data_IF_661476851001
#
_entry.id   IF_661476851001
#
_cell.length_a   1.000
_cell.length_b   1.000
_cell.length_c   1.000
_cell.angle_alpha   90.00
_cell.angle_beta   90.00
_cell.angle_gamma   90.00
#
_symmetry.space_group_name_H-M   'P 1'
#
loop_
_entity.id
_entity.type
_entity.pdbx_description
1 polymer ?
#
# COMPACT_ATOMS: atom_id res chain seq x y z
N UNK A 1 -7.75 16.71 -23.58
CA UNK A 1 -8.08 16.36 -21.69
C UNK A 1 -8.42 15.03 -21.76
N UNK A 2 -7.67 14.22 -20.88
CA UNK A 2 -8.26 12.34 -20.72
C UNK A 2 -9.69 12.41 -19.89
N UNK A 3 -10.43 11.87 -20.07
CA UNK A 3 -11.68 11.69 -19.28
C UNK A 3 -11.05 11.53 -18.08
N UNK A 4 -11.44 11.92 -17.34
CA UNK A 4 -11.11 11.70 -15.36
C UNK A 4 -11.45 10.36 -15.34
N UNK A 5 -10.76 9.50 -14.23
CA UNK A 5 -10.67 8.10 -13.76
C UNK A 5 -11.88 8.59 -13.07
N UNK A 6 -12.99 7.54 -12.72
CA UNK A 6 -14.35 7.87 -11.59
C UNK A 6 -13.82 7.45 -10.82
N UNK A 7 -14.65 8.30 -9.84
CA UNK A 7 -14.54 7.49 -7.97
C UNK A 7 -15.29 6.56 -8.28
N UNK A 8 -14.07 5.59 -6.93
CA UNK A 8 -15.09 4.12 -7.00
C UNK A 8 -16.69 4.23 -6.76
N UNK A 9 -17.14 4.78 -5.94
CA UNK A 9 -18.80 4.65 -6.12
C UNK A 9 -19.59 4.94 -7.65
N UNK A 10 -18.69 5.78 -8.32
CA UNK A 10 -19.48 5.76 -9.55
C UNK A 10 -18.96 4.67 -10.73
N UNK A 11 -17.86 3.98 -10.29
CA UNK A 11 -17.43 3.07 -11.39
C UNK A 11 -18.05 2.11 -11.27
N UNK A 12 -17.82 1.54 -9.68
CA UNK A 12 -19.33 0.57 -9.08
C UNK A 12 -20.68 0.08 -9.83
N UNK A 13 -21.53 1.60 -9.83
CA UNK A 13 -22.62 1.71 -10.41
C UNK A 13 -22.88 1.63 -11.48
N UNK A 14 -21.90 2.10 -12.54
CA UNK A 14 -21.77 2.37 -14.12
C UNK A 14 -20.99 1.14 -14.53
N UNK A 15 -19.78 0.36 -13.86
CA UNK A 15 -19.06 -0.51 -14.66
C UNK A 15 -18.94 -2.00 -14.09
N UNK A 16 -18.89 -1.62 -12.43
CA UNK A 16 -18.43 -2.67 -11.72
C UNK A 16 -20.30 -3.96 -12.47
N UNK A 17 -21.37 -3.14 -11.52
CA UNK A 17 -22.59 -3.82 -11.54
C UNK A 17 -23.15 -4.24 -12.64
N UNK A 18 -23.20 -3.79 -13.96
CA UNK A 18 -23.44 -4.42 -15.16
C UNK A 18 -22.57 -5.73 -15.51
N UNK A 19 -20.89 -5.65 -15.27
CA UNK A 19 -20.15 -6.60 -15.39
C UNK A 19 -20.49 -7.77 -14.30
N UNK A 20 -20.79 -7.39 -12.96
CA UNK A 20 -21.23 -8.31 -12.22
C UNK A 20 -22.13 -9.29 -12.69
N UNK A 21 -23.56 -8.53 -13.24
CA UNK A 21 -24.68 -8.78 -13.77
C UNK A 21 -24.67 -9.99 -15.12
N UNK A 22 -23.38 -9.91 -15.45
CA UNK A 22 -23.01 -10.82 -16.93
C UNK A 22 -23.55 -10.04 -18.02
N UNK A 23 -23.72 -8.31 -17.80
CA UNK A 23 -24.02 -7.46 -18.94
C UNK A 23 -22.86 -6.34 -19.16
N UNK A 24 -21.83 -7.12 -18.80
CA UNK A 24 -20.38 -5.89 -19.58
C UNK A 24 -19.99 -5.84 -20.72
N UNK A 25 -20.57 -6.37 -21.61
CA UNK A 25 -20.83 -6.29 -23.25
C UNK A 25 -21.45 -5.06 -23.68
N UNK A 26 -22.51 -4.84 -22.74
CA UNK A 26 -23.83 -3.26 -23.23
C UNK A 26 -22.51 -2.11 -22.87
N UNK A 27 -21.61 -2.31 -22.18
CA UNK A 27 -21.05 -0.84 -21.58
C UNK A 27 -20.61 -0.52 -23.08
N UNK A 28 -20.33 0.74 -23.63
CA UNK A 28 -19.85 1.66 -24.55
C UNK A 28 -18.57 1.55 -24.07
N UNK A 29 -17.64 1.94 -25.19
CA UNK A 29 -15.85 2.48 -25.28
C UNK A 29 -15.88 3.31 -23.96
N UNK A 30 -16.68 4.77 -24.07
CA UNK A 30 -16.63 5.36 -23.28
C UNK A 30 -16.92 5.51 -22.00
N UNK A 31 -17.55 4.07 -21.62
CA UNK A 31 -17.24 3.80 -19.85
C UNK A 31 -15.77 3.28 -19.31
N UNK A 32 -14.96 3.79 -20.57
CA UNK A 32 -13.45 3.31 -19.98
C UNK A 32 -12.19 4.24 -20.09
N UNK A 33 -11.62 4.35 -18.78
CA UNK A 33 -10.77 5.52 -19.64
C UNK A 33 -9.52 5.17 -20.41
N UNK A 34 -9.19 6.19 -21.14
CA UNK A 34 -7.71 5.46 -21.85
C UNK A 34 -6.65 5.04 -21.24
N UNK A 35 -5.75 3.57 -21.39
CA UNK A 35 -4.81 3.58 -20.34
C UNK A 35 -5.18 2.45 -19.78
N UNK A 36 -6.26 1.77 -19.65
CA UNK A 36 -7.07 0.80 -18.83
C UNK A 36 -7.01 1.24 -17.44
N UNK A 37 -7.01 2.44 -16.84
CA UNK A 37 -6.45 2.74 -15.39
C UNK A 37 -8.43 2.65 -14.74
N UNK A 38 -7.96 2.20 -13.62
CA UNK A 38 -9.26 1.86 -12.67
C UNK A 38 -9.66 2.67 -11.69
N UNK A 39 -10.40 3.04 -10.74
CA UNK A 39 -10.59 2.99 -9.44
C UNK A 39 -9.66 2.54 -8.38
N UNK A 40 -9.35 2.56 -7.21
CA UNK A 40 -8.98 2.04 -6.47
C UNK A 40 -10.41 2.02 -5.38
N UNK A 41 -10.40 0.61 -4.67
CA UNK A 41 -11.33 0.16 -3.46
C UNK A 41 -12.89 -0.08 -4.01
N UNK A 42 -12.74 -0.69 -5.23
CA UNK A 42 -14.07 -0.58 -6.11
C UNK A 42 -14.78 -2.69 -5.25
N UNK A 43 -13.96 -3.39 -5.18
CA UNK A 43 -14.17 -4.69 -4.36
C UNK A 43 -14.95 -4.46 -2.58
N UNK A 44 -15.43 -3.09 -2.10
CA UNK A 44 -16.02 -3.00 -1.04
C UNK A 44 -17.41 -2.88 -1.53
N UNK A 45 -17.66 -2.57 -2.37
CA UNK A 45 -19.36 -2.64 -3.13
C UNK A 45 -19.63 -4.20 -3.64
N UNK A 46 -18.89 -5.07 -2.86
CA UNK A 46 -19.62 -6.41 -4.35
C UNK A 46 -20.07 -7.22 -3.53
N UNK A 47 -19.96 -7.24 -1.83
CA UNK A 47 -20.91 -7.43 -0.87
C UNK A 47 -21.25 -8.92 -1.38
N UNK A 48 -20.33 -10.28 -1.46
CA UNK A 48 -20.70 -11.18 -2.23
C UNK A 48 -21.75 -12.37 -1.88
N UNK A 49 -21.45 -12.40 -0.28
CA UNK A 49 -22.37 -13.02 0.48
C UNK A 49 -22.22 -14.74 0.28
N UNK A 50 -20.77 -14.91 0.14
CA UNK A 50 -20.52 -16.75 -0.56
C UNK A 50 -20.50 -17.33 0.71
N UNK A 51 -19.86 -17.12 1.72
CA UNK A 51 -19.71 -18.12 2.64
C UNK A 51 -20.93 -18.62 3.88
N UNK A 52 -20.96 -19.76 3.85
CA UNK A 52 -21.79 -20.84 4.51
C UNK A 52 -22.23 -20.26 6.22
N UNK A 53 -20.93 -20.64 6.39
CA UNK A 53 -21.12 -20.12 7.75
C UNK A 53 -19.82 -18.91 8.47
N UNK A 54 -20.13 -17.82 8.64
CA UNK A 54 -19.52 -16.85 9.65
C UNK A 54 -19.07 -16.77 10.76
N UNK A 55 -17.65 -16.26 11.50
CA UNK A 55 -17.08 -16.65 12.87
C UNK A 55 -17.84 -15.52 13.13
N UNK A 56 -18.83 -16.12 14.31
CA UNK A 56 -19.64 -15.12 15.46
C UNK A 56 -17.82 -14.84 16.61
N UNK A 57 -18.36 -13.95 17.21
CA UNK A 57 -17.18 -13.38 18.48
C UNK A 57 -17.54 -13.36 19.50
N UNK A 58 -17.36 -14.33 20.70
CA UNK A 58 -17.42 -13.87 21.89
C UNK A 58 -16.58 -12.94 22.85
N UNK A 59 -17.14 -11.52 22.99
CA UNK A 59 -15.95 -10.78 23.40
C UNK A 59 -15.88 -10.55 25.53
N UNK A 60 -16.67 -12.00 25.72
CA UNK A 60 -15.98 -12.10 26.98
C UNK A 60 -14.97 -12.77 27.17
N UNK A 61 -14.83 -13.64 26.01
CA UNK A 61 -13.44 -14.75 26.30
C UNK A 61 -12.43 -13.72 25.26
N UNK A 62 -12.46 -13.33 24.41
CA UNK A 62 -11.67 -12.26 23.45
C UNK A 62 -10.72 -11.46 24.51
N UNK A 63 -9.60 -12.07 24.47
CA UNK A 63 -8.26 -11.20 24.90
C UNK A 63 -7.68 -10.07 24.14
N UNK A 64 -8.35 -9.55 23.26
CA UNK A 64 -8.07 -8.11 22.50
C UNK A 64 -6.53 -8.53 22.02
N UNK A 65 -5.94 -9.52 21.40
CA UNK A 65 -4.88 -9.94 20.87
C UNK A 65 -5.00 -9.44 19.31
N UNK A 66 -5.86 -9.55 18.42
CA UNK A 66 -6.13 -9.01 16.79
C UNK A 66 -5.47 -10.49 15.95
N UNK A 67 -5.00 -11.58 16.65
CA UNK A 67 -4.80 -11.97 15.52
C UNK A 67 -5.49 -12.96 14.73
N UNK A 68 -6.72 -12.47 14.86
CA UNK A 68 -8.00 -13.05 13.88
C UNK A 68 -8.28 -12.09 13.32
N UNK A 69 -7.85 -11.06 12.98
CA UNK A 69 -7.52 -9.96 11.97
C UNK A 69 -6.65 -9.82 11.06
N UNK A 70 -5.22 -10.64 11.49
CA UNK A 70 -3.70 -10.46 11.33
C UNK A 70 -4.20 -11.66 9.89
N UNK A 71 -4.37 -13.04 10.27
CA UNK A 71 -4.39 -14.24 9.93
C UNK A 71 -5.67 -13.80 8.22
N UNK A 72 -6.82 -13.27 8.96
CA UNK A 72 -7.71 -13.56 7.69
C UNK A 72 -7.24 -12.83 6.50
N UNK A 73 -7.43 -13.83 5.13
CA UNK A 73 -6.84 -13.37 4.00
C UNK A 73 -7.67 -12.37 3.18
N UNK A 74 -8.93 -12.20 3.43
CA UNK A 74 -10.15 -10.82 2.93
C UNK A 74 -10.10 -9.96 4.07
N UNK A 75 -9.72 -9.41 4.71
CA UNK A 75 -9.56 -8.13 5.82
C UNK A 75 -11.06 -8.78 6.38
N UNK A 76 -12.15 -9.32 6.04
CA UNK A 76 -13.36 -9.26 6.97
C UNK A 76 -13.67 -9.44 8.47
N UNK A 77 -12.29 -9.66 8.93
CA UNK A 77 -12.67 -9.95 10.30
C UNK A 77 -11.31 -8.35 11.20
N UNK A 78 -11.84 -7.80 11.58
CA UNK A 78 -11.31 -6.36 11.99
C UNK A 78 -11.23 -5.85 13.65
N UNK A 79 -10.31 -5.69 14.18
CA UNK A 79 -10.78 -4.68 15.48
C UNK A 79 -10.83 -3.34 15.21
N UNK A 80 -11.84 -2.74 16.08
CA UNK A 80 -12.05 -1.11 16.01
C UNK A 80 -12.32 -0.38 17.71
N UNK A 81 -11.70 0.31 17.52
CA UNK A 81 -11.51 1.35 18.58
C UNK A 81 -12.88 2.49 18.58
N UNK A 82 -13.25 2.59 19.94
CA UNK A 82 -14.11 4.06 20.01
C UNK A 82 -14.14 4.62 21.19
N UNK A 83 -14.63 5.99 21.39
CA UNK A 83 -15.03 6.52 22.66
C UNK A 83 -16.33 6.17 23.07
N UNK A 84 -16.25 6.66 24.13
CA UNK A 84 -17.79 6.52 24.81
C UNK A 84 -18.91 7.05 24.59
N UNK A 85 -18.59 8.29 23.70
CA UNK A 85 -19.34 9.19 23.19
C UNK A 85 -19.84 8.23 21.41
N UNK A 86 -18.71 7.85 20.95
CA UNK A 86 -19.23 7.45 19.91
C UNK A 86 -19.58 5.66 19.64
N UNK A 87 -19.27 4.95 20.89
CA UNK A 87 -19.85 3.70 21.13
C UNK A 87 -21.96 4.29 22.27
N UNK A 88 -22.17 5.34 22.56
CA UNK A 88 -23.47 5.74 22.93
C UNK A 88 -24.40 5.84 21.70
N UNK A 89 -23.70 6.00 20.08
CA UNK A 89 -24.25 6.03 18.85
C UNK A 89 -24.84 4.79 18.46
N UNK A 90 -24.27 3.79 18.62
CA UNK A 90 -23.63 2.53 18.12
C UNK A 90 -25.47 1.47 18.38
N UNK A 91 -25.62 0.53 17.64
CA UNK A 91 -26.39 -0.45 17.13
C UNK A 91 -26.61 -1.47 19.27
N UNK A 92 -27.99 -1.49 19.22
CA UNK A 92 -27.30 -1.99 20.82
C UNK A 92 -26.79 -3.10 20.81
N UNK A 93 -26.84 -4.12 20.08
CA UNK A 93 -26.19 -5.10 19.89
C UNK A 93 -24.33 -5.37 19.48
N UNK A 94 -23.69 -3.87 19.00
CA UNK A 94 -22.58 -3.78 19.09
C UNK A 94 -21.91 -3.00 20.03
N UNK A 95 -22.97 -2.54 21.49
CA UNK A 95 -22.78 -1.85 22.45
C UNK A 95 -22.32 -2.75 23.38
N UNK A 96 -23.32 -3.62 23.21
CA UNK A 96 -23.39 -4.62 24.28
C UNK A 96 -22.29 -6.14 24.07
N UNK A 97 -22.16 -5.94 23.04
CA UNK A 97 -20.78 -6.49 22.62
C UNK A 97 -19.47 -6.08 22.17
N UNK A 98 -19.05 -4.42 23.01
CA UNK A 98 -18.04 -3.71 22.90
C UNK A 98 -17.28 -3.79 24.61
N UNK A 99 -15.98 -3.97 24.54
CA UNK A 99 -15.49 -4.16 26.01
C UNK A 99 -15.02 -2.91 25.82
N UNK A 100 -13.98 -2.83 26.75
CA UNK A 100 -13.12 -1.54 27.76
C UNK A 100 -11.91 -1.99 26.75
N UNK A 101 -10.38 -1.34 25.73
CA UNK A 101 -9.66 -2.04 25.22
C UNK A 101 -8.95 -2.03 26.44
N UNK A 102 -7.91 -3.29 26.26
CA UNK A 102 -7.08 -3.65 27.42
C UNK A 102 -5.64 -3.32 26.41
N UNK A 103 -4.73 -2.66 27.09
CA UNK A 103 -3.12 -2.58 27.11
C UNK A 103 -2.73 -0.98 27.28
N UNK A 104 -2.85 -0.38 28.34
CA UNK A 104 -2.79 0.75 29.02
C UNK A 104 -2.37 2.20 27.71
N UNK A 105 -2.09 3.13 28.80
CA UNK A 105 -1.64 4.36 27.77
C UNK A 105 -2.81 4.88 27.05
N UNK A 106 -2.51 4.79 25.36
CA UNK A 106 -3.77 5.62 24.77
C UNK A 106 -4.91 4.77 24.68
N UNK A 107 -4.78 3.45 24.81
CA UNK A 107 -6.11 2.73 24.70
C UNK A 107 -6.79 2.65 25.67
N UNK A 108 -6.45 3.05 27.49
CA UNK A 108 -7.41 3.51 28.00
C UNK A 108 -8.26 4.46 28.03
N UNK A 109 -8.36 5.12 26.50
CA UNK A 109 -9.23 6.28 26.25
C UNK A 109 -10.85 5.28 25.58
N UNK A 110 -10.45 4.23 25.20
CA UNK A 110 -10.92 3.32 24.19
C UNK A 110 -11.69 2.20 24.45
N UNK A 111 -12.93 2.26 23.72
CA UNK A 111 -13.93 1.15 23.70
C UNK A 111 -13.35 -0.18 22.26
N UNK A 112 -13.56 -1.26 22.87
CA UNK A 112 -12.45 -1.97 21.97
C UNK A 112 -14.19 -3.12 21.76
N UNK A 113 -13.87 -3.67 20.33
CA UNK A 113 -14.68 -4.55 19.62
C UNK A 113 -13.63 -5.57 18.30
N UNK A 114 -13.64 -6.84 17.86
CA UNK A 114 -13.44 -7.34 17.00
C UNK A 114 -14.93 -7.63 16.22
N UNK A 115 -14.96 -7.06 15.11
CA UNK A 115 -16.06 -7.22 14.05
C UNK A 115 -16.18 -7.63 12.87
N UNK A 116 -16.79 -8.50 12.39
CA UNK A 116 -17.04 -9.54 11.11
C UNK A 116 -17.70 -8.79 9.98
N UNK A 117 -17.27 -8.76 9.18
CA UNK A 117 -17.76 -8.49 7.93
C UNK A 117 -18.71 -9.40 7.52
N UNK A 118 -20.50 -9.92 7.54
CA UNK A 118 -21.13 -10.33 6.78
C UNK A 118 -20.85 -11.36 5.42
N UNK A 119 -20.78 -10.38 4.71
CA UNK A 119 -21.29 -10.23 3.20
C UNK A 119 -19.84 -10.52 2.54
N UNK A 120 -18.72 -10.03 2.96
CA UNK A 120 -17.19 -10.12 2.26
C UNK A 120 -16.52 -11.37 3.23
N UNK A 121 -17.20 -12.33 4.16
CA UNK A 121 -16.58 -13.55 4.79
C UNK A 121 -16.29 -14.35 3.78
N UNK A 122 -15.56 -15.30 3.73
CA UNK A 122 -15.39 -16.56 3.56
C UNK A 122 -15.69 -17.88 3.79
N UNK A 123 -15.66 -17.88 4.79
CA UNK A 123 -15.89 -18.87 6.30
C UNK A 123 -14.69 -19.75 6.30
N UNK A 124 -13.59 -19.36 5.77
CA UNK A 124 -11.85 -20.42 5.56
C UNK A 124 -11.71 -20.66 6.89
N UNK A 125 -12.29 -20.67 8.32
CA UNK A 125 -12.09 -20.66 9.90
C UNK A 125 -10.86 -20.11 10.28
N UNK A 126 -9.75 -19.56 9.63
CA UNK A 126 -8.21 -19.31 9.72
C UNK A 126 -8.68 -18.49 11.55
N UNK A 127 -9.27 -17.37 11.46
CA UNK A 127 -9.20 -16.72 12.45
C UNK A 127 -9.75 -17.17 14.23
N UNK A 128 -10.73 -18.52 13.59
CA UNK A 128 -11.41 -19.16 14.63
C UNK A 128 -9.92 -20.23 15.06
N UNK A 129 -9.23 -20.47 13.78
CA UNK A 129 -8.23 -21.75 14.34
C UNK A 129 -7.10 -20.62 14.89
N UNK A 130 -6.87 -19.62 14.60
CA UNK A 130 -5.64 -19.04 15.46
C UNK A 130 -6.10 -18.02 16.72
N UNK A 131 -7.20 -18.40 16.92
CA UNK A 131 -7.88 -17.66 18.39
C UNK A 131 -7.29 -18.63 19.61
N UNK A 132 -6.33 -17.68 20.11
CA UNK A 132 -5.91 -18.42 21.50
C UNK A 132 -6.68 -18.59 22.63
N UNK A 133 -8.26 -18.13 22.76
CA UNK A 133 -9.01 -18.20 23.72
C UNK A 133 -10.19 -18.62 23.81
N UNK A 134 -10.55 -19.27 22.39
CA UNK A 134 -11.71 -19.65 21.83
C UNK A 134 -12.91 -19.10 21.84
N UNK A 135 -12.31 -17.73 21.17
CA UNK A 135 -13.65 -16.39 21.57
C UNK A 135 -14.47 -16.65 19.86
N UNK A 136 -13.97 -17.07 19.27
CA UNK A 136 -14.44 -17.22 17.75
C UNK A 136 -15.13 -18.87 17.24
N UNK A 137 -16.38 -18.35 17.13
CA UNK A 137 -17.22 -19.81 16.51
C UNK A 137 -17.85 -19.54 15.38
N UNK A 138 -17.63 -20.80 14.44
CA UNK A 138 -18.48 -20.53 13.17
C UNK A 138 -20.09 -20.67 13.36
N UNK A 139 -21.19 -19.60 12.60
CA UNK A 139 -22.19 -19.90 13.01
C UNK A 139 -22.94 -19.84 11.27
N UNK A 140 -24.29 -20.06 10.92
CA UNK A 140 -24.94 -19.92 9.72
C UNK A 140 -24.72 -18.49 9.72
N UNK A 141 -24.39 -18.07 8.08
CA UNK A 141 -24.14 -16.81 7.40
C UNK A 141 -25.31 -15.69 7.80
N UNK A 142 -26.47 -16.98 7.02
CA UNK A 142 -28.01 -15.59 7.13
C UNK A 142 -28.69 -14.89 8.08
N UNK A 143 -27.73 -15.90 9.52
CA UNK A 143 -28.07 -15.01 10.58
C UNK A 143 -26.69 -14.36 11.50
N UNK A 144 -25.54 -14.65 10.22
CA UNK A 144 -24.92 -13.67 10.96
C UNK A 144 -25.17 -12.23 9.76
N UNK A 145 -25.60 -12.28 9.11
CA UNK A 145 -25.85 -11.24 8.14
C UNK A 145 -27.11 -10.03 8.93
N UNK A 146 -28.05 -10.83 9.06
CA UNK A 146 -29.24 -10.26 10.04
C UNK A 146 -28.20 -9.43 11.45
N UNK A 147 -27.96 -9.97 12.35
CA UNK A 147 -27.05 -9.46 13.02
C UNK A 147 -25.95 -8.94 13.19
N UNK A 148 -25.00 -8.81 11.88
CA UNK A 148 -24.30 -8.25 12.00
C UNK A 148 -23.57 -7.25 11.13
N UNK A 149 -24.51 -7.15 10.26
CA UNK A 149 -24.47 -6.08 9.32
C UNK A 149 -24.24 -4.24 9.73
N UNK A 150 -25.47 -4.41 10.46
CA UNK A 150 -25.58 -3.02 11.02
C UNK A 150 -24.19 -2.81 11.75
N UNK A 151 -24.08 -3.61 12.64
CA UNK A 151 -22.90 -3.84 13.43
C UNK A 151 -21.06 -3.42 12.55
N UNK A 152 -21.53 -3.87 11.27
CA UNK A 152 -19.95 -3.76 10.23
C UNK A 152 -20.56 -2.35 10.09
N UNK A 153 -21.19 -1.91 9.19
CA UNK A 153 -21.50 -0.34 9.33
C UNK A 153 -21.27 0.36 9.93
N UNK A 154 -21.68 0.43 10.93
CA UNK A 154 -21.27 1.14 11.69
C UNK A 154 -19.59 0.95 12.17
N UNK A 155 -18.94 0.32 12.57
CA UNK A 155 -17.82 -0.02 12.67
C UNK A 155 -16.83 0.87 11.50
N UNK A 156 -16.67 0.60 10.59
CA UNK A 156 -16.40 0.87 9.22
C UNK A 156 -16.39 2.68 9.20
N UNK A 157 -17.26 2.81 9.93
CA UNK A 157 -17.85 4.44 9.75
C UNK A 157 -17.04 4.94 10.75
N UNK A 158 -16.75 4.68 11.57
CA UNK A 158 -15.35 5.17 12.54
C UNK A 158 -13.90 6.02 12.17
N UNK A 159 -13.76 6.83 12.97
CA UNK A 159 -12.48 7.75 12.65
C UNK A 159 -11.19 6.29 12.76
N UNK A 160 -10.35 7.08 11.68
CA UNK A 160 -9.27 5.87 11.36
C UNK A 160 -8.24 6.20 12.68
N UNK A 161 -8.00 5.57 13.76
CA UNK A 161 -7.00 5.89 14.83
C UNK A 161 -5.70 5.06 14.89
N UNK A 162 -5.52 4.20 13.98
CA UNK A 162 -4.26 3.05 13.53
C UNK A 162 -3.10 4.33 13.98
N UNK A 163 -2.91 6.09 13.61
CA UNK A 163 -1.29 6.55 13.67
C UNK A 163 -1.62 6.68 15.93
N UNK A 164 -2.29 6.74 16.81
CA UNK A 164 -2.32 6.88 17.61
C UNK A 164 -1.75 5.32 18.40
N UNK A 165 -1.21 4.41 17.60
CA UNK A 165 -0.78 3.22 18.42
C UNK A 165 0.12 3.07 17.52
N UNK A 166 1.24 2.22 18.20
CA UNK A 166 2.26 1.14 17.46
C UNK A 166 2.44 0.59 16.65
N UNK A 167 2.12 0.83 15.37
CA UNK A 167 1.76 -0.66 14.30
C UNK A 167 3.43 -1.56 14.07
N UNK A 168 4.38 -1.90 15.11
CA UNK A 168 4.91 -2.37 14.92
C UNK A 168 4.72 -3.94 15.47
N UNK A 169 3.62 -3.87 16.58
CA UNK A 169 3.43 -4.89 17.26
C UNK A 169 2.49 -6.20 16.26
N UNK A 170 2.27 -7.08 16.58
CA UNK A 170 0.98 -7.62 15.95
C UNK A 170 -0.13 -7.32 16.69
N UNK A 171 -0.55 -6.79 17.66
CA UNK A 171 -1.95 -6.17 18.02
C UNK A 171 -2.14 -4.73 16.95
N UNK A 172 -0.70 -3.74 17.02
CA UNK A 172 -1.29 -2.71 17.11
C UNK A 172 -1.02 -2.18 15.13
N UNK A 173 -0.67 -3.34 14.72
CA UNK A 173 -0.70 -3.21 13.14
C UNK A 173 -1.86 -3.53 12.23
N UNK A 174 -2.70 -3.80 13.26
CA UNK A 174 -4.28 -4.59 13.45
C UNK A 174 -5.40 -3.40 13.33
N UNK A 175 -4.84 -2.46 14.12
CA UNK A 175 -5.60 -1.42 14.51
C UNK A 175 -5.37 -0.47 13.17
N UNK A 176 -4.11 -0.34 12.38
CA UNK A 176 -4.00 0.42 11.19
C UNK A 176 -4.92 -0.34 10.18
N UNK A 177 -5.48 0.62 8.97
CA UNK A 177 -6.40 0.27 7.88
C UNK A 177 -5.91 -0.88 7.16
N UNK A 178 -6.24 -1.24 6.78
CA UNK A 178 -6.05 -2.32 5.78
C UNK A 178 -6.06 -2.02 4.86
N UNK A 179 -5.67 -1.77 3.27
CA UNK A 179 -5.24 -0.81 2.01
C UNK A 179 -5.74 -1.94 1.37
N UNK A 180 -5.51 -3.36 1.83
CA UNK A 180 -6.11 -4.74 0.78
C UNK A 180 -7.49 -5.28 1.54
N UNK A 181 -8.37 -5.35 0.85
CA UNK A 181 -9.76 -5.80 1.64
C UNK A 181 -10.62 -6.69 0.46
N UNK A 182 -11.53 -7.63 0.54
CA UNK A 182 -11.94 -8.23 -0.09
C UNK A 182 -11.47 -8.36 -1.48
N UNK A 183 -10.67 -9.08 -1.63
CA UNK A 183 -10.00 -9.72 -2.65
C UNK A 183 -10.84 -10.93 -3.65
N UNK A 184 -10.59 -11.00 -4.85
CA UNK A 184 -10.95 -12.25 -5.29
C UNK A 184 -10.03 -13.68 -4.83
N UNK A 185 -9.59 -13.73 -3.89
CA UNK A 185 -8.25 -14.74 -3.38
C UNK A 185 -9.61 -16.10 -3.15
N UNK A 186 -8.61 -16.87 -3.18
CA UNK A 186 -9.31 -18.42 -2.73
C UNK A 186 -9.92 -18.08 -0.99
N UNK A 187 -10.45 -18.90 -0.37
CA UNK A 187 -10.75 -18.92 1.26
C UNK A 187 -9.72 -19.75 1.62
N UNK A 188 -9.02 -19.17 2.49
CA UNK A 188 -8.15 -19.76 3.35
C UNK A 188 -6.87 -19.17 2.75
N UNK A 189 -7.12 -18.13 1.18
CA UNK A 189 -5.24 -18.01 0.57
C UNK A 189 -4.24 -17.63 1.61
N UNK A 190 -2.94 -18.12 1.14
CA UNK A 190 -1.86 -17.72 2.28
C UNK A 190 -1.27 -16.92 1.70
N UNK A 191 -1.41 -16.19 0.60
CA UNK A 191 -0.50 -14.70 -0.26
C UNK A 191 -1.38 -13.95 0.68
N UNK A 192 -2.74 -13.19 0.76
CA UNK A 192 -2.99 -12.22 1.26
C UNK A 192 -3.18 -11.96 2.57
N UNK A 193 -3.14 -12.49 3.49
CA UNK A 193 -2.43 -11.98 4.66
C UNK A 193 -1.18 -10.84 4.79
N UNK A 194 0.26 -11.81 4.23
CA UNK A 194 0.90 -11.24 3.68
C UNK A 194 1.46 -9.73 3.50
N UNK A 195 0.41 -9.55 2.38
CA UNK A 195 0.09 -8.65 1.72
C UNK A 195 -0.73 -7.19 2.24
N UNK A 196 -1.42 -7.69 2.83
CA UNK A 196 -2.36 -6.99 3.85
C UNK A 196 -1.65 -6.97 4.65
N UNK A 197 -1.01 -7.51 5.59
CA UNK A 197 -0.12 -6.68 6.89
C UNK A 197 1.24 -5.54 5.86
N UNK A 198 1.45 -6.23 4.88
CA UNK A 198 2.31 -4.81 4.31
C UNK A 198 1.50 -3.57 4.01
N UNK A 199 0.34 -3.68 3.47
CA UNK A 199 -0.56 -2.49 3.55
C UNK A 199 -0.86 -2.04 4.59
N UNK A 200 -0.70 -2.52 5.85
CA UNK A 200 -1.31 -1.56 7.15
C UNK A 200 0.47 -1.03 7.56
N UNK A 201 1.47 -1.58 7.20
CA UNK A 201 2.81 -1.40 7.68
C UNK A 201 2.93 0.56 6.93
N UNK A 202 2.47 0.24 5.20
CA UNK A 202 3.19 1.04 4.54
C UNK A 202 2.58 1.44 3.44
N UNK A 203 0.79 1.37 3.45
CA UNK A 203 -0.44 1.49 2.48
C UNK A 203 -0.46 2.94 2.10
N UNK A 204 -0.40 3.89 3.03
CA UNK A 204 -0.32 5.92 2.62
C UNK A 204 0.71 6.01 1.80
N UNK A 205 1.59 5.11 1.42
CA UNK A 205 2.72 5.83 0.32
C UNK A 205 3.38 4.10 -0.09
N UNK A 206 2.62 3.23 -0.70
CA UNK A 206 3.05 1.91 -1.21
C UNK A 206 3.14 2.16 -2.41
N UNK A 207 4.31 1.96 -3.14
CA UNK A 207 3.97 1.55 -4.34
C UNK A 207 4.59 0.20 -5.09
N UNK A 208 4.02 -0.41 -5.62
CA UNK A 208 3.44 -1.92 -6.12
C UNK A 208 3.81 -2.26 -7.43
N UNK A 209 5.12 -2.97 -7.61
CA UNK A 209 4.93 -3.69 -9.31
C UNK A 209 4.77 -5.23 -8.65
N UNK A 210 3.56 -5.18 -9.30
CA UNK A 210 3.12 -6.68 -9.10
C UNK A 210 3.63 -8.01 -10.50
N UNK A 211 4.10 -8.89 -10.44
CA UNK A 211 4.23 -9.89 -11.37
C UNK A 211 3.14 -10.39 -11.67
N UNK A 212 2.83 -11.37 -12.88
CA UNK A 212 1.68 -11.51 -13.10
C UNK A 212 1.47 -13.21 -12.58
N UNK A 213 0.49 -13.50 -11.88
CA UNK A 213 0.19 -14.83 -11.31
C UNK A 213 -1.02 -14.76 -10.29
N UNK A 214 -1.25 -15.46 -9.20
CA UNK A 214 -2.24 -15.38 -8.08
C UNK A 214 -2.23 -14.29 -7.92
N UNK A 215 -1.57 -13.32 -7.16
CA UNK A 215 -1.52 -12.53 -6.81
C UNK A 215 -1.74 -10.88 -7.79
N UNK A 216 -1.61 -11.47 -9.07
CA UNK A 216 -2.27 -10.28 -10.17
C UNK A 216 -3.42 -10.41 -10.47
N UNK A 217 -3.87 -11.62 -10.39
CA UNK A 217 -5.75 -12.51 -10.54
C UNK A 217 -6.54 -11.46 -9.42
N UNK A 218 -5.97 -12.00 -7.83
CA UNK A 218 -6.79 -11.27 -6.91
C UNK A 218 -6.75 -10.02 -6.64
N UNK A 219 -5.75 -9.21 -7.16
CA UNK A 219 -5.18 -8.10 -6.97
C UNK A 219 -5.48 -7.27 -8.15
N UNK A 220 -6.04 -7.61 -8.99
CA UNK A 220 -6.14 -6.59 -10.46
C UNK A 220 -7.14 -7.22 -11.45
N UNK A 221 -8.03 -7.98 -11.04
CA UNK A 221 -8.90 -8.71 -11.72
C UNK A 221 -9.75 -7.88 -11.98
N UNK A 222 -10.21 -7.04 -13.08
CA UNK A 222 -11.12 -5.77 -13.81
C UNK A 222 -12.79 -6.68 -13.60
N UNK A 223 -13.96 -6.26 -12.69
CA UNK A 223 -14.09 -5.22 -12.38
C UNK A 223 -13.44 -4.88 -10.93
N UNK A 224 -13.15 -5.66 -10.02
CA UNK A 224 -12.81 -5.60 -8.69
C UNK A 224 -11.62 -5.27 -8.24
N UNK A 225 -11.07 -4.25 -7.79
CA UNK A 225 -9.35 -3.56 -6.95
C UNK A 225 -9.58 -4.00 -5.54
N UNK A 226 -9.45 -4.88 -5.09
CA UNK A 226 -8.88 -5.15 -3.36
C UNK A 226 -8.14 -3.61 -3.07
N UNK A 227 -6.86 -3.04 -3.96
CA UNK A 227 -6.18 -1.80 -2.85
C UNK A 227 -7.56 -0.63 -2.79
N UNK A 228 -7.35 -0.05 -1.67
CA UNK A 228 -8.19 0.66 -1.27
C UNK A 228 -7.35 2.15 -0.79
N UNK A 229 -8.26 3.22 -0.27
CA UNK A 229 -7.64 4.68 0.14
C UNK A 229 -7.86 4.62 1.84
N UNK A 230 -7.48 5.49 2.06
CA UNK A 230 -7.45 6.28 3.48
C UNK A 230 -8.78 7.89 2.86
N UNK A 231 -8.89 8.37 4.03
CA UNK A 231 -9.95 9.33 3.81
C UNK A 231 -9.31 10.52 3.38
N UNK A 232 -8.25 10.51 3.01
CA UNK A 232 -7.20 11.86 2.25
C UNK A 232 -7.10 11.50 0.51
N UNK A 233 -7.81 10.21 0.44
CA UNK A 233 -7.38 9.57 -1.03
C UNK A 233 -6.47 8.97 -1.35
N UNK A 234 -5.26 8.35 -0.30
CA UNK A 234 -3.94 8.10 -0.10
C UNK A 234 -3.62 6.51 -0.09
N UNK A 235 -2.79 5.98 -0.88
CA UNK A 235 -2.86 4.45 -1.12
C UNK A 235 -2.15 3.82 -1.86
N UNK A 236 -2.20 2.48 -1.81
CA UNK A 236 -0.84 1.37 -2.39
C UNK A 236 -1.34 1.90 -3.88
N UNK A 237 -0.33 2.52 -4.70
CA UNK A 237 -0.16 2.76 -6.06
C UNK A 237 0.56 1.49 -7.02
N UNK A 238 -0.71 0.44 -7.32
CA UNK A 238 -0.48 -0.69 -8.13
C UNK A 238 -0.28 -1.32 -9.19
N UNK A 239 0.53 -1.63 -9.67
CA UNK A 239 0.39 -1.84 -11.35
C UNK A 239 0.92 -3.19 -11.80
N UNK A 240 0.84 -4.06 -12.50
CA UNK A 240 1.14 -5.20 -13.03
C UNK A 240 1.51 -5.10 -14.53
N UNK A 241 2.65 -5.17 -14.95
CA UNK A 241 3.34 -5.38 -16.45
C UNK A 241 3.36 -6.61 -16.88
N UNK A 242 4.00 -7.29 -17.00
CA UNK A 242 4.26 -8.91 -17.68
C UNK A 242 4.68 -10.06 -16.57
N UNK A 243 4.69 -11.22 -16.98
CA UNK A 243 5.32 -12.22 -16.00
C UNK A 243 6.44 -12.27 -15.56
N UNK A 244 7.34 -11.43 -16.62
CA UNK A 244 8.56 -11.72 -16.47
C UNK A 244 9.48 -10.46 -16.14
N UNK A 245 9.08 -9.54 -16.29
CA UNK A 245 9.62 -8.38 -16.21
C UNK A 245 9.35 -7.53 -14.84
N UNK A 246 8.93 -7.80 -14.12
CA UNK A 246 8.40 -7.62 -13.14
C UNK A 246 9.23 -6.73 -11.66
N UNK A 247 10.60 -7.36 -12.09
CA UNK A 247 11.71 -6.91 -10.91
C UNK A 247 12.09 -5.72 -11.68
N UNK A 248 12.27 -5.98 -13.23
CA UNK A 248 12.80 -4.55 -13.87
C UNK A 248 11.73 -3.14 -13.74
N UNK A 249 10.49 -3.80 -14.04
CA UNK A 249 9.33 -2.54 -14.09
C UNK A 249 9.24 -1.87 -12.72
N UNK A 250 9.16 -2.57 -11.31
CA UNK A 250 9.33 -1.63 -10.14
C UNK A 250 10.62 -1.38 -9.60
N UNK A 251 11.96 -1.49 -10.91
CA UNK A 251 13.06 -0.69 -10.34
C UNK A 251 12.93 0.51 -11.12
N UNK A 252 12.22 0.41 -12.59
CA UNK A 252 11.93 1.39 -13.08
C UNK A 252 11.29 2.57 -12.81
N UNK A 253 10.39 1.91 -11.71
CA UNK A 253 9.44 3.03 -10.91
C UNK A 253 10.81 3.73 -9.86
N UNK A 254 11.17 2.72 -9.35
CA UNK A 254 12.17 3.21 -8.26
C UNK A 254 12.99 4.16 -8.89
N UNK A 255 13.44 4.04 -10.22
CA UNK A 255 14.35 5.28 -10.76
C UNK A 255 13.89 6.73 -11.03
N UNK A 256 12.77 6.05 -11.47
CA UNK A 256 11.59 7.19 -12.08
C UNK A 256 11.29 8.12 -10.74
N UNK A 257 11.12 7.54 -9.67
CA UNK A 257 10.92 8.01 -8.35
C UNK A 257 12.19 9.00 -7.92
N UNK A 258 13.08 8.59 -8.02
CA UNK A 258 14.75 9.10 -7.32
C UNK A 258 14.99 10.41 -8.17
N UNK A 259 14.49 10.36 -9.54
CA UNK A 259 14.54 11.13 -10.34
C UNK A 259 14.08 12.39 -10.19
N UNK A 260 12.75 12.24 -10.11
CA UNK A 260 11.37 13.38 -9.53
C UNK A 260 12.06 14.05 -8.18
N UNK A 261 12.22 12.94 -7.64
CA UNK A 261 12.61 13.60 -5.67
C UNK A 261 14.21 14.50 -5.85
N UNK A 262 15.20 13.86 -6.61
CA UNK A 262 16.41 14.46 -7.17
C UNK A 262 16.60 15.78 -7.84
N UNK A 263 14.95 15.96 -8.81
CA UNK A 263 14.83 17.50 -9.03
C UNK A 263 14.25 18.34 -8.24
N UNK A 264 12.59 17.89 -7.43
CA UNK A 264 12.55 18.66 -6.32
C UNK A 264 13.32 18.76 -5.65
N UNK A 265 14.76 18.22 -4.97
CA UNK A 265 15.58 18.87 -4.02
C UNK A 265 16.53 19.44 -4.51
N UNK A 266 16.52 20.04 -6.11
CA UNK A 266 17.26 20.60 -6.53
C UNK A 266 16.45 22.27 -6.62
N UNK A 267 15.26 22.07 -6.60
CA UNK A 267 14.01 23.22 -6.81
C UNK A 267 13.96 23.76 -5.37
N UNK A 268 14.28 22.79 -4.02
CA UNK A 268 14.44 23.16 -2.90
C UNK A 268 15.87 23.91 -2.10
N UNK A 269 16.71 22.99 -3.26
CA UNK A 269 18.44 23.63 -2.73
C UNK A 269 18.79 24.67 -3.18
N UNK A 270 18.02 25.43 -4.43
CA UNK A 270 18.11 26.79 -4.47
C UNK A 270 17.12 27.42 -3.97
N UNK A 271 16.25 27.31 -3.08
CA UNK A 271 15.71 27.27 -1.85
C UNK A 271 15.66 27.72 -0.64
N UNK A 272 17.12 27.05 -0.07
CA UNK A 272 17.43 27.00 1.18
C UNK A 272 18.82 27.71 1.39
N UNK A 273 18.77 28.09 3.00
CA UNK A 273 19.94 29.09 3.19
C UNK A 273 21.19 28.29 3.50
N UNK A 274 21.77 26.76 2.83
CA UNK A 274 23.17 26.32 3.45
C UNK A 274 23.96 26.20 1.81
N UNK A 275 24.21 27.87 0.76
CA UNK A 275 25.18 27.84 -0.12
C UNK A 275 24.23 26.86 -1.05
N UNK A 276 23.58 27.87 -2.16
CA UNK A 276 24.54 28.76 -3.31
C UNK A 276 23.03 29.35 -4.26
N UNK A 277 22.98 30.78 -4.25
CA UNK A 277 22.66 31.42 -5.29
C UNK A 277 21.24 30.89 -5.99
N UNK A 278 20.03 31.56 -5.44
CA UNK A 278 19.11 32.78 -6.51
C UNK A 278 17.75 33.08 -6.15
N UNK A 279 17.23 32.16 -5.01
CA UNK A 279 15.97 32.48 -4.44
C UNK A 279 15.87 32.68 -3.10
N UNK A 280 17.13 32.22 -2.00
CA UNK A 280 16.94 33.07 -1.21
C UNK A 280 17.77 33.69 -0.26
N UNK A 281 18.53 34.32 -1.21
CA UNK A 281 19.54 35.56 -0.78
C UNK A 281 18.48 36.67 -1.59
N UNK A 282 17.50 36.45 -1.94
CA UNK A 282 16.04 37.29 -2.69
C UNK A 282 15.72 37.85 -2.18
N UNK A 283 15.86 38.65 -1.02
CA UNK A 283 15.14 39.50 0.09
C UNK A 283 13.52 39.77 -0.28
N UNK A 284 13.20 39.44 -1.86
CA UNK A 284 12.21 39.89 -2.22
C UNK A 284 10.92 38.72 -1.67
N UNK A 285 11.55 37.45 -1.07
CA UNK A 285 11.17 36.57 -1.50
C UNK A 285 10.66 36.10 0.31
N UNK A 286 9.97 36.36 0.71
CA UNK A 286 9.09 36.98 1.63
C UNK A 286 8.75 35.11 2.48
N UNK A 287 9.35 34.49 3.03
CA UNK A 287 9.04 32.84 3.53
C UNK A 287 8.99 33.15 4.82
N UNK A 288 8.71 32.75 6.05
CA UNK A 288 8.45 32.46 7.36
C UNK A 288 9.39 31.76 7.65
N UNK A 289 10.10 31.73 8.67
CA UNK A 289 11.08 30.77 9.23
C UNK A 289 11.15 29.66 9.77
N UNK A 290 9.61 29.53 9.33
CA UNK A 290 8.99 27.81 10.28
C UNK A 290 8.76 26.93 8.63
N UNK A 291 8.53 27.78 7.57
CA UNK A 291 8.63 27.01 6.66
C UNK A 291 9.94 26.77 5.79
N UNK A 292 11.22 28.35 6.07
CA UNK A 292 12.67 27.46 5.94
C UNK A 292 13.43 26.62 6.76
N UNK A 293 12.24 26.46 7.33
CA UNK A 293 12.94 25.83 8.85
C UNK A 293 13.02 24.05 8.11
N UNK A 294 11.47 23.95 8.10
CA UNK A 294 10.67 22.96 6.97
C UNK A 294 11.74 21.99 5.99
N UNK A 295 11.71 23.05 5.02
CA UNK A 295 12.88 23.04 3.71
C UNK A 295 14.22 22.23 3.91
N UNK A 296 15.04 23.19 5.27
CA UNK A 296 16.08 22.53 5.11
C UNK A 296 15.86 21.29 5.84
N UNK A 297 15.34 20.95 6.85
CA UNK A 297 14.98 19.69 7.44
C UNK A 297 15.01 18.47 6.24
N UNK A 298 13.86 18.85 5.43
CA UNK A 298 14.06 17.90 3.83
C UNK A 298 15.08 17.87 3.39
N UNK A 299 15.53 18.59 3.06
CA UNK A 299 17.33 18.72 2.69
C UNK A 299 18.07 17.66 3.34
N UNK A 300 17.83 17.75 4.73
CA UNK A 300 19.28 16.86 5.33
C UNK A 300 18.72 15.75 5.62
N UNK A 301 17.05 15.24 5.57
CA UNK A 301 16.72 14.03 5.46
C UNK A 301 16.74 13.51 4.50
N UNK A 302 16.55 14.09 3.17
CA UNK A 302 16.12 13.19 1.68
C UNK A 302 17.27 12.31 1.56
N UNK A 303 18.48 12.28 2.16
CA UNK A 303 19.73 11.47 1.67
C UNK A 303 19.07 10.63 1.94
N UNK A 304 18.87 9.36 0.94
CA UNK A 304 18.32 8.18 0.62
C UNK A 304 18.87 7.32 1.56
N UNK A 305 19.82 7.12 1.57
CA UNK A 305 21.00 6.20 2.79
C UNK A 305 20.44 6.46 4.61
N UNK A 306 20.02 7.53 4.56
CA UNK A 306 19.39 7.37 6.06
C UNK A 306 18.14 6.20 6.03
N UNK A 307 18.36 5.49 6.86
CA UNK A 307 17.04 4.60 6.85
C UNK A 307 16.18 4.89 7.43
N UNK A 308 14.67 4.59 6.84
CA UNK A 308 13.65 4.82 7.67
C UNK A 308 13.54 4.41 8.80
N UNK A 309 14.50 4.61 9.48
CA UNK A 309 14.38 4.52 11.47
C UNK A 309 13.31 4.86 11.54
N UNK A 310 12.44 3.89 11.96
CA UNK A 310 11.08 3.73 12.62
C UNK A 310 11.04 4.64 13.70
N UNK A 311 10.61 6.19 14.00
CA UNK A 311 10.67 6.75 14.94
C UNK A 311 9.40 5.80 16.32
N UNK A 312 9.79 6.76 17.33
CA UNK A 312 8.07 6.11 18.47
C UNK A 312 6.96 5.60 17.97
N UNK A 313 6.61 4.72 17.80
CA UNK A 313 5.33 4.15 17.23
C UNK A 313 5.46 3.88 15.55
N UNK A 314 5.86 3.68 14.97
CA UNK A 314 6.34 3.23 13.75
C UNK A 314 6.22 4.20 12.82
N UNK A 315 6.26 5.70 13.27
CA UNK A 315 6.31 6.62 12.21
C UNK A 315 7.31 6.98 11.11
N UNK A 316 7.06 7.11 9.77
CA UNK A 316 8.31 7.84 9.36
C UNK A 316 8.53 9.22 9.11
N UNK A 317 9.93 9.62 9.39
CA UNK A 317 10.47 10.91 9.99
C UNK A 317 9.64 11.87 8.50
N UNK A 318 9.62 11.10 7.40
CA UNK A 318 9.35 11.68 6.18
C UNK A 318 7.69 12.34 6.04
N UNK A 319 7.09 11.27 6.91
CA UNK A 319 5.50 12.06 6.63
C UNK A 319 5.18 12.62 7.93
N UNK A 320 6.28 13.01 9.11
CA UNK A 320 6.12 13.69 10.17
C UNK A 320 6.85 15.28 9.30
N UNK A 321 7.74 15.35 8.61
CA UNK A 321 8.17 16.19 7.78
C UNK A 321 7.41 16.88 6.64
N UNK A 322 6.64 16.34 5.70
CA UNK A 322 5.62 16.23 5.22
C UNK A 322 4.03 16.87 5.85
N UNK A 323 3.53 16.41 6.83
CA UNK A 323 2.63 17.30 7.81
C UNK A 323 2.68 18.10 8.17
N UNK A 324 3.82 19.03 8.23
CA UNK A 324 4.25 20.22 8.70
C UNK A 324 4.68 21.20 7.55
N UNK A 325 5.27 20.67 6.59
CA UNK A 325 5.49 21.48 5.34
C UNK A 325 4.33 21.58 4.38
N UNK A 326 3.54 20.63 3.55
CA UNK A 326 2.59 20.60 3.37
C UNK A 326 1.61 21.68 3.27
N UNK A 327 1.28 22.50 4.68
CA UNK A 327 0.16 23.15 4.81
C UNK A 327 1.07 24.58 5.36
N UNK A 328 2.29 24.75 5.52
CA UNK A 328 3.05 25.92 5.52
C UNK A 328 2.91 26.19 3.89
N UNK A 329 3.66 25.51 2.98
CA UNK A 329 3.72 25.51 1.38
C UNK A 329 2.07 26.10 0.94
N UNK A 330 1.02 25.12 1.11
CA UNK A 330 -0.28 25.46 0.87
C UNK A 330 -0.34 27.27 1.57
N UNK A 331 -0.43 27.45 2.74
CA UNK A 331 -0.41 28.97 3.36
C UNK A 331 0.56 29.54 2.63
N UNK A 332 1.62 29.51 2.23
CA UNK A 332 2.47 30.99 1.53
C UNK A 332 2.89 30.62 0.29
N UNK A 333 2.32 30.14 -0.61
CA UNK A 333 1.81 29.57 -1.76
C UNK A 333 1.54 30.82 -2.61
N UNK A 334 0.55 31.58 -2.29
CA UNK A 334 -0.38 32.46 -2.98
C UNK A 334 0.74 33.85 -2.71
N UNK A 335 1.58 34.34 -2.07
CA UNK A 335 2.29 35.16 -1.71
C UNK A 335 3.83 35.61 -2.51
N UNK A 336 4.00 34.24 -3.06
CA UNK A 336 5.53 34.35 -3.74
C UNK A 336 5.40 32.96 -4.99
N UNK A 337 5.70 33.11 -6.11
CA UNK A 337 5.38 33.00 -7.55
C UNK A 337 6.22 31.91 -7.48
N UNK A 338 7.62 31.42 -6.23
CA UNK A 338 8.58 30.78 -6.22
C UNK A 338 8.31 29.49 -5.24
N UNK A 339 7.29 29.97 -4.67
CA UNK A 339 6.93 29.18 -3.56
C UNK A 339 5.48 28.58 -3.98
N UNK A 340 4.97 29.16 -5.14
CA UNK A 340 3.65 28.84 -5.90
C UNK A 340 4.44 27.78 -6.69
N UNK A 341 5.01 27.75 -7.50
CA UNK A 341 6.40 27.18 -8.55
C UNK A 341 7.11 25.57 -7.79
N UNK A 342 6.88 25.77 -6.20
CA UNK A 342 7.72 24.13 -5.33
C UNK A 342 6.05 23.77 -5.51
N UNK A 343 4.75 24.33 -5.14
CA UNK A 343 3.60 23.52 -4.50
C UNK A 343 2.82 23.18 -6.31
N UNK A 344 2.62 24.23 -6.92
CA UNK A 344 1.80 23.95 -8.20
C UNK A 344 2.49 24.34 -9.48
N UNK A 345 3.84 23.32 -9.81
CA UNK A 345 3.94 23.72 -11.29
C UNK A 345 3.12 23.39 -12.04
N UNK A 346 2.81 24.52 -13.25
CA UNK A 346 2.26 24.48 -13.86
C UNK A 346 2.71 23.31 -15.20
N UNK A 347 2.11 22.10 -15.67
CA UNK A 347 2.30 21.38 -16.80
C UNK A 347 2.68 22.14 -18.55
N UNK A 348 4.08 22.37 -18.44
CA UNK A 348 4.43 22.49 -19.55
C UNK A 348 5.39 23.55 -19.82
N UNK A 349 5.29 24.21 -19.03
CA UNK A 349 7.01 25.73 -19.01
C UNK A 349 8.24 24.69 -18.86
N UNK A 350 9.12 25.12 -20.20
CA UNK A 350 10.43 24.68 -19.82
C UNK A 350 11.07 25.86 -18.95
N UNK A 351 11.79 25.61 -17.73
CA UNK A 351 12.68 26.21 -17.40
C UNK A 351 13.70 26.93 -17.84
N UNK A 352 13.39 28.33 -18.46
CA UNK A 352 13.79 29.33 -19.61
C UNK A 352 14.97 29.91 -18.35
N UNK A 353 15.83 29.02 -17.49
CA UNK A 353 17.15 29.64 -16.74
C UNK A 353 18.09 30.23 -17.98
N UNK A 354 17.79 31.56 -17.98
CA UNK A 354 18.56 32.94 -18.93
C UNK A 354 20.14 32.25 -19.08
N UNK A 355 21.00 32.55 -20.09
CA UNK A 355 22.10 32.46 -20.37
C UNK A 355 23.15 33.49 -19.92
N UNK A 356 23.34 34.10 -18.32
CA UNK A 356 24.03 35.30 -18.19
C UNK A 356 24.94 34.43 -16.93
N UNK A 357 25.33 33.43 -17.12
CA UNK A 357 25.95 33.29 -15.84
C UNK A 357 27.42 32.40 -16.37
N UNK A 358 27.77 33.50 -17.17
CA UNK A 358 29.47 33.02 -17.42
C UNK A 358 30.16 33.03 -16.38
N UNK A 359 30.28 31.99 -15.26
CA UNK A 359 31.58 31.64 -14.57
C UNK A 359 30.85 30.44 -13.48
N UNK A 360 30.77 29.11 -13.82
CA UNK A 360 30.34 28.26 -12.94
C UNK A 360 30.63 26.62 -13.50
N UNK A 361 31.88 26.10 -12.42
CA UNK A 361 32.72 25.15 -13.07
C UNK A 361 32.30 24.26 -13.72
N UNK A 362 33.13 23.79 -14.92
CA UNK A 362 33.08 22.89 -16.03
C UNK A 362 32.89 21.43 -15.33
N UNK A 363 32.29 21.07 -14.05
CA UNK A 363 32.66 19.61 -13.90
C UNK A 363 30.84 18.70 -13.95
N UNK A 364 30.07 19.28 -13.86
CA UNK A 364 28.95 18.84 -13.71
C UNK A 364 27.63 18.86 -14.77
N UNK A 365 28.09 19.17 -15.98
CA UNK A 365 27.46 19.73 -16.63
C UNK A 365 27.29 18.20 -17.62
N UNK A 366 28.01 17.34 -17.76
CA UNK A 366 28.14 16.41 -18.85
C UNK A 366 26.80 15.38 -19.10
N UNK A 367 26.12 15.28 -17.92
CA UNK A 367 25.06 14.39 -17.44
C UNK A 367 23.49 15.10 -17.71
N UNK A 368 23.67 16.40 -18.37
CA UNK A 368 21.99 16.41 -18.69
C UNK A 368 21.83 16.22 -20.07
N UNK A 369 21.66 15.24 -20.47
CA UNK A 369 20.93 14.98 -21.55
C UNK A 369 19.58 15.25 -22.32
N UNK A 370 19.43 16.20 -22.99
CA UNK A 370 18.30 17.04 -23.29
C UNK A 370 16.78 16.04 -22.82
N UNK A 371 16.39 16.28 -21.80
CA UNK A 371 14.90 15.80 -21.02
C UNK A 371 13.66 16.61 -22.25
N UNK A 372 13.03 15.96 -22.33
CA UNK A 372 11.88 16.13 -22.29
C UNK A 372 11.10 16.40 -21.29
N UNK A 373 9.82 17.35 -21.28
CA UNK A 373 9.27 17.93 -20.15
C UNK A 373 8.37 16.94 -19.24
N UNK A 374 9.52 16.33 -17.86
CA UNK A 374 8.83 15.26 -17.21
C UNK A 374 8.06 16.00 -16.51
N UNK A 375 7.36 15.22 -16.21
CA UNK A 375 6.19 15.38 -15.22
C UNK A 375 6.40 16.07 -13.64
N UNK A 376 5.80 17.14 -13.61
CA UNK A 376 6.84 17.79 -12.57
C UNK A 376 6.38 17.68 -11.37
N UNK A 377 7.21 17.68 -9.99
CA UNK A 377 7.26 17.02 -8.95
C UNK A 377 6.19 18.29 -8.34
N UNK A 378 5.40 17.11 -7.57
CA UNK A 378 4.03 17.82 -6.96
C UNK A 378 4.28 17.41 -5.38
N UNK A 379 3.33 18.06 -4.51
CA UNK A 379 3.21 17.81 -3.22
C UNK A 379 3.73 16.34 -2.56
N UNK A 380 3.50 15.44 -3.40
CA UNK A 380 3.21 14.13 -3.59
C UNK A 380 4.75 13.36 -3.39
N UNK A 381 5.85 14.06 -3.80
CA UNK A 381 7.02 14.03 -3.94
C UNK A 381 7.67 14.35 -2.90
N UNK A 382 7.32 15.14 -1.39
CA UNK A 382 8.17 15.54 -0.57
C UNK A 382 8.16 13.99 0.61
N UNK A 383 6.90 13.61 0.18
CA UNK A 383 6.92 12.07 1.11
C UNK A 383 7.71 10.78 0.54
N UNK A 384 8.40 9.95 1.34
CA UNK A 384 9.05 9.03 0.71
C UNK A 384 8.08 7.69 0.77
N UNK A 385 8.01 7.55 -0.31
CA UNK A 385 7.55 5.77 -1.41
C UNK A 385 7.94 4.88 -0.55
N UNK A 386 7.55 3.75 -0.29
CA UNK A 386 7.99 2.27 -0.45
C UNK A 386 8.01 1.61 -1.46
N UNK A 387 9.37 1.11 -2.23
CA UNK A 387 8.66 0.68 -3.40
C UNK A 387 9.01 -1.41 -3.13
N UNK A 388 7.61 -1.70 -3.27
CA UNK A 388 7.53 -3.06 -3.10
C UNK A 388 7.53 -3.78 -4.70
N UNK A 389 8.10 -5.24 -4.89
CA UNK A 389 8.17 -5.80 -5.90
C UNK A 389 7.40 -6.57 -5.48
N UNK A 390 5.82 -7.51 -5.76
CA UNK A 390 5.24 -8.60 -5.04
C UNK A 390 5.31 -9.62 -6.50
N UNK A 391 5.52 -10.59 -6.40
CA UNK A 391 4.80 -11.98 -6.95
C UNK A 391 5.09 -13.15 -6.58
N UNK A 392 4.90 -14.20 -6.84
CA UNK A 392 4.81 -15.65 -6.47
C UNK A 392 6.12 -16.50 -6.87
N UNK A 393 6.16 -17.63 -6.53
CA UNK A 393 7.53 -18.70 -6.89
C UNK A 393 7.91 -18.26 -8.23
N UNK A 394 6.84 -18.92 -9.16
CA UNK A 394 7.00 -19.09 -10.67
C UNK A 394 7.72 -17.84 -11.07
N UNK A 395 7.23 -16.77 -10.95
CA UNK A 395 8.06 -15.45 -11.10
C UNK A 395 9.51 -15.99 -10.67
N UNK A 396 9.75 -15.71 -9.27
CA UNK A 396 10.77 -15.07 -8.77
C UNK A 396 12.11 -16.39 -8.84
N UNK A 397 11.84 -17.72 -9.04
CA UNK A 397 12.59 -18.77 -8.90
C UNK A 397 12.61 -19.00 -10.78
N UNK A 398 11.85 -18.97 -11.42
CA UNK A 398 11.77 -19.12 -12.61
C UNK A 398 12.25 -17.54 -13.92
N UNK A 399 10.40 -17.53 -14.78
CA UNK A 399 10.51 -16.83 -15.54
C UNK A 399 11.80 -15.40 -15.24
N UNK A 400 10.83 -14.75 -14.31
CA UNK A 400 11.89 -13.52 -13.76
C UNK A 400 13.19 -13.60 -13.14
N UNK A 401 13.80 -14.45 -12.92
CA UNK A 401 14.62 -14.63 -12.36
C UNK A 401 16.11 -13.75 -12.69
N UNK A 402 16.59 -13.70 -13.82
CA UNK A 402 17.48 -13.43 -14.21
C UNK A 402 17.13 -11.72 -14.14
N UNK A 403 16.29 -10.89 -14.11
CA UNK A 403 15.41 -9.68 -13.82
C UNK A 403 16.02 -9.89 -12.32
N UNK A 404 15.37 -10.25 -11.44
CA UNK A 404 15.38 -10.19 -10.16
C UNK A 404 16.89 -10.40 -9.67
N UNK A 405 17.71 -11.14 -9.98
CA UNK A 405 18.72 -11.04 -10.07
C UNK A 405 19.47 -9.21 -9.61
N UNK A 406 19.74 -9.08 -11.15
CA UNK A 406 20.06 -7.96 -11.79
C UNK A 406 19.38 -7.01 -10.71
N UNK A 407 17.86 -6.99 -10.47
CA UNK A 407 17.45 -5.64 -9.20
C UNK A 407 18.42 -5.94 -7.89
N UNK A 408 18.51 -6.92 -7.34
CA UNK A 408 18.87 -7.34 -6.26
C UNK A 408 20.50 -6.80 -6.45
N UNK A 409 21.17 -7.16 -7.45
CA UNK A 409 22.75 -6.67 -7.27
C UNK A 409 22.78 -4.92 -7.97
N UNK A 410 21.96 -4.41 -8.12
CA UNK A 410 21.96 -2.98 -8.33
C UNK A 410 21.93 -1.84 -6.85
N UNK A 411 21.77 -2.39 -5.80
CA UNK A 411 21.87 -1.66 -4.64
C UNK A 411 20.42 -0.32 -4.59
N UNK A 412 19.69 -0.55 -5.52
CA UNK A 412 18.52 0.21 -4.81
C UNK A 412 17.31 -0.07 -4.06
N UNK A 413 16.81 1.20 -3.38
CA UNK A 413 16.55 0.62 -2.09
C UNK A 413 14.78 0.30 -2.78
N UNK A 414 14.56 -1.38 -3.14
CA UNK A 414 13.72 -2.09 -3.02
C UNK A 414 13.43 -3.07 -2.57
N UNK A 415 12.02 -3.29 -1.89
CA UNK A 415 11.83 -4.62 -1.18
C UNK A 415 11.01 -5.32 -2.19
N UNK A 416 11.82 -6.43 -1.70
CA UNK A 416 10.91 -7.47 -3.03
C UNK A 416 10.26 -8.65 -1.70
N UNK A 417 8.90 -8.67 -2.12
CA UNK A 417 8.10 -10.02 -1.60
C UNK A 417 8.03 -10.70 -2.50
N UNK A 418 8.43 -12.26 -2.42
CA UNK A 418 7.73 -13.37 -2.58
C UNK A 418 7.11 -14.53 -2.08
N UNK A 419 5.65 -14.28 -2.83
CA UNK A 419 5.04 -15.05 -2.16
C UNK A 419 4.87 -16.75 -2.88
N UNK A 420 5.69 -17.36 -2.11
CA UNK A 420 6.28 -18.73 -2.42
C UNK A 420 5.19 -19.55 -1.83
N UNK A 421 4.14 -20.20 -3.17
CA UNK A 421 3.27 -21.15 -3.08
C UNK A 421 3.82 -22.69 -3.10
N UNK A 422 5.21 -22.32 -3.87
CA UNK A 422 6.08 -23.88 -4.42
C UNK A 422 5.55 -24.56 -5.51
N UNK A 423 4.74 -23.70 -6.10
CA UNK A 423 3.90 -23.99 -7.70
C UNK A 423 3.54 -23.09 -8.25
N UNK A 424 2.98 -23.38 -10.02
CA UNK A 424 2.20 -22.18 -10.44
C UNK A 424 0.57 -22.45 -10.45
N UNK A 425 0.53 -21.65 -8.62
CA UNK A 425 -0.52 -21.53 -8.20
C UNK A 425 -1.59 -21.35 -9.12
N UNK A 426 -1.55 -20.26 -10.08
CA UNK A 426 -3.10 -19.70 -11.31
C UNK A 426 -3.30 -20.41 -11.99
N UNK A 427 -1.98 -21.02 -13.02
CA UNK A 427 -2.26 -22.10 -13.99
C UNK A 427 -2.32 -23.23 -13.72
N UNK A 428 -3.04 -23.61 -12.61
CA UNK A 428 -3.20 -24.64 -12.09
C UNK A 428 -2.33 -25.77 -11.59
N UNK A 429 -1.09 -25.61 -11.12
CA UNK A 429 -0.23 -26.57 -10.12
C UNK A 429 1.03 -26.89 -11.20
N UNK A 430 1.56 -26.34 -11.79
CA UNK A 430 2.23 -26.62 -12.85
C UNK A 430 3.45 -26.35 -11.51
N UNK A 431 4.72 -27.42 -11.79
CA UNK A 431 6.17 -27.75 -10.92
C UNK A 431 6.87 -25.82 -11.54
N UNK A 432 7.54 -25.60 -10.36
CA UNK A 432 8.23 -24.67 -10.36
C UNK A 432 9.78 -25.23 -9.87
N UNK A 433 11.14 -24.09 -9.94
CA UNK A 433 12.37 -24.27 -9.48
C UNK A 433 12.40 -24.44 -8.11
N UNK A 434 11.03 -23.69 -7.48
CA UNK A 434 10.62 -23.85 -5.88
C UNK A 434 9.89 -25.11 -5.51
N UNK A 435 9.14 -25.97 -6.07
CA UNK A 435 8.91 -26.97 -5.36
C UNK A 435 9.89 -27.95 -5.07
N UNK A 436 9.18 -28.74 -3.65
CA UNK A 436 10.34 -29.57 -3.09
C UNK A 436 10.38 -30.72 -3.78
N UNK A 437 11.50 -31.21 -3.38
CA UNK A 437 11.94 -32.76 -3.88
C UNK A 437 10.90 -33.74 -3.62
N UNK A 438 10.18 -34.37 -4.42
CA UNK A 438 9.24 -35.16 -4.02
C UNK A 438 8.38 -34.84 -3.72
N UNK A 439 7.69 -33.48 -3.94
CA UNK A 439 6.40 -32.88 -4.70
C UNK A 439 5.80 -33.26 -5.74
N UNK A 440 4.50 -33.97 -6.02
CA UNK A 440 3.59 -33.78 -6.77
C UNK A 440 3.25 -32.50 -7.21
N UNK A 441 3.07 -32.41 -8.91
CA UNK A 441 2.63 -31.14 -9.00
C UNK A 441 2.92 -31.67 -10.77
N UNK A 442 1.88 -30.81 -11.94
CA UNK A 442 1.83 -30.68 -13.49
C UNK A 442 3.09 -30.83 -13.70
N UNK A 443 3.60 -31.85 -14.52
CA UNK A 443 5.08 -31.61 -15.17
C UNK A 443 5.68 -32.26 -13.73
N UNK A 444 5.58 -32.52 -12.98
CA UNK A 444 6.24 -33.74 -12.05
C UNK A 444 5.48 -34.57 -11.16
N UNK A 445 4.53 -35.16 -11.97
CA UNK A 445 3.73 -36.23 -11.45
C UNK A 445 4.24 -37.75 -10.92
N UNK A 446 5.54 -37.97 -11.10
CA UNK A 446 6.25 -38.85 -10.18
C UNK A 446 6.61 -38.26 -9.14
N UNK A 447 6.48 -37.27 -8.41
CA UNK A 447 7.36 -36.56 -7.52
C UNK A 447 8.71 -35.66 -8.10
N UNK A 448 8.79 -34.66 -8.05
CA UNK A 448 9.87 -33.53 -8.32
C UNK A 448 11.45 -34.14 -7.67
N UNK A 449 12.41 -34.63 -9.08
CA UNK A 449 13.46 -35.09 -8.48
C UNK A 449 14.38 -34.29 -8.07
N UNK A 450 14.36 -32.95 -8.02
CA UNK A 450 15.60 -32.20 -7.63
C UNK A 450 15.21 -31.50 -6.85
N UNK A 451 16.38 -31.21 -5.70
CA UNK A 451 15.65 -29.90 -4.58
C UNK A 451 15.15 -28.86 -4.89
N UNK A 452 14.77 -28.19 -3.63
CA UNK A 452 14.02 -27.02 -4.25
C UNK A 452 15.10 -25.59 -4.04
N UNK A 453 15.36 -24.69 -5.53
CA UNK A 453 16.16 -23.78 -5.20
C UNK A 453 16.41 -22.96 -4.21
N UNK A 454 17.50 -22.51 -4.03
CA UNK A 454 17.80 -21.77 -2.50
C UNK A 454 18.21 -20.54 -3.25
N UNK A 455 16.52 -19.49 -3.33
CA UNK A 455 16.88 -18.30 -3.66
C UNK A 455 17.51 -17.44 -2.91
N UNK A 456 17.14 -17.58 -1.43
CA UNK A 456 17.81 -16.80 0.01
C UNK A 456 19.40 -16.83 0.15
N UNK A 457 19.66 -18.25 -0.06
CA UNK A 457 21.06 -18.43 -0.35
C UNK A 457 21.63 -18.01 -1.47
N UNK A 458 21.42 -17.87 -2.76
CA UNK A 458 21.73 -16.99 -3.72
C UNK A 458 21.94 -15.67 -3.55
N UNK A 459 20.52 -14.76 -2.96
CA UNK A 459 20.78 -13.57 -2.65
C UNK A 459 21.69 -13.16 -1.77
N UNK A 460 21.70 -14.21 -0.47
CA UNK A 460 22.88 -13.86 0.58
C UNK A 460 24.71 -13.80 0.06
N UNK A 461 24.57 -14.45 -1.03
CA UNK A 461 26.22 -14.07 -1.88
C UNK A 461 26.44 -12.49 -2.33
N UNK A 462 25.22 -11.90 -2.75
CA UNK A 462 25.73 -10.60 -2.42
C UNK A 462 25.65 -9.55 -0.98
N UNK A 463 26.75 -9.43 -0.54
CA UNK A 463 27.23 -8.91 0.74
C UNK A 463 26.18 -7.36 1.53
N UNK A 464 25.25 -6.82 0.58
CA UNK A 464 24.35 -5.65 0.76
C UNK A 464 22.80 -5.26 0.54
N UNK A 465 22.91 -7.00 0.66
CA UNK A 465 21.42 -7.42 0.51
C UNK A 465 20.74 -7.92 1.81
N UNK A 466 19.60 -7.59 2.14
CA UNK A 466 18.98 -7.63 3.26
C UNK A 466 17.92 -9.33 2.73
N UNK A 467 18.23 -10.22 3.38
CA UNK A 467 17.45 -11.65 3.31
C UNK A 467 16.83 -12.13 4.49
N UNK A 468 15.75 -12.67 4.67
CA UNK A 468 14.47 -12.81 5.11
C UNK A 468 13.68 -14.35 4.63
N UNK A 469 13.30 -14.93 5.01
CA UNK A 469 12.32 -16.09 5.38
C UNK A 469 11.95 -15.92 6.19
N UNK A 470 9.91 -16.22 6.37
CA UNK A 470 8.94 -15.50 6.95
C UNK A 470 7.94 -16.43 7.22
#
# INVERSE_FOLDING_TARGET
MFPEVQNASQFAAQVQKPCNNLDGNSLPVSAFVPGGRVPCGTSQYEKRGIAIQVPKVDMDKCTQCNKCSLICPHAAVRPFLMTSQELGKAPASFKEGSRSAIGGGVLDNYQYRIQVSPWDCTGCELCVRICPADALSLGPAEKAIQEEEANWNFAVALPDRGNEIDKTTVKGSQFQKPYLEFSGACEGCGETPHVKLMTQLFGDRLVIANATGCSSIWGGSNPSFPYTTNSKGEGPAWANSLFEDNAEFGFGMRKAFKQRRDYLALQVEVCTPLNLRDTLADQSVKMSDELRQALQQFLVMRKEQMHDLLLPKGRSIYHQIMEKLVPLLEKEKTDHPKIHNLYDLPLGEPCNYHRNSRRLRFTLYQRVFVMQPLPQPREDMFGRSSFWIVGGDGWAYDIGYGGLDHVIASEEHVNILVLDTEMYSNTGGQASKATPKGAMAKFAEGGKLTQKKDLGQMAMTYKNVYVASI
#
